data_IF_715502088435
#
_entry.id   IF_715502088435
#
_cell.length_a   1.000
_cell.length_b   1.000
_cell.length_c   1.000
_cell.angle_alpha   90.00
_cell.angle_beta   90.00
_cell.angle_gamma   90.00
#
_symmetry.space_group_name_H-M   'P 1'
#
loop_
_entity.id
_entity.type
_entity.pdbx_description
1 polymer ?
#
# COMPACT_ATOMS: atom_id res chain seq x y z
N UNK A 1 -3.47 26.00 -43.28
CA UNK A 1 -2.22 25.44 -43.18
C UNK A 1 -2.18 25.15 -42.03
N UNK A 2 -1.97 23.74 -41.28
CA UNK A 2 -1.77 23.06 -39.84
C UNK A 2 -0.75 23.88 -39.80
N UNK A 3 -0.33 24.35 -38.18
CA UNK A 3 0.68 24.61 -37.79
C UNK A 3 1.04 23.20 -36.97
N UNK A 4 2.24 22.44 -37.22
CA UNK A 4 2.82 21.74 -36.60
C UNK A 4 3.24 21.85 -35.25
N UNK A 5 2.90 21.43 -34.13
CA UNK A 5 3.58 21.34 -33.11
C UNK A 5 4.90 20.66 -33.10
N UNK A 6 6.20 21.14 -33.20
CA UNK A 6 7.45 20.85 -33.51
C UNK A 6 7.89 20.49 -32.03
N UNK A 7 8.64 19.58 -31.37
CA UNK A 7 9.29 19.61 -30.37
C UNK A 7 10.53 19.06 -30.51
N UNK A 8 11.80 19.25 -30.19
CA UNK A 8 13.04 18.97 -30.00
C UNK A 8 13.59 17.46 -28.87
N UNK A 9 13.74 16.49 -29.46
CA UNK A 9 14.51 15.78 -28.34
C UNK A 9 14.63 15.91 -27.98
N UNK A 10 16.12 16.74 -27.77
CA UNK A 10 17.22 17.31 -26.73
C UNK A 10 16.42 17.98 -25.61
N UNK A 11 14.94 18.17 -25.72
CA UNK A 11 14.47 18.81 -24.77
C UNK A 11 13.42 17.79 -23.79
N UNK A 12 13.23 16.61 -24.35
CA UNK A 12 12.07 15.89 -23.70
C UNK A 12 13.11 14.63 -22.90
N UNK A 13 12.43 14.15 -21.85
CA UNK A 13 13.15 13.43 -20.83
C UNK A 13 12.55 12.06 -20.93
N UNK A 14 12.96 11.20 -20.81
CA UNK A 14 12.84 9.87 -20.71
C UNK A 14 11.78 9.45 -19.36
N UNK A 15 10.48 9.26 -19.55
CA UNK A 15 9.68 8.72 -18.42
C UNK A 15 9.57 7.51 -17.52
N UNK A 16 9.23 6.94 -16.90
CA UNK A 16 9.07 5.43 -16.87
C UNK A 16 7.47 5.40 -16.86
N UNK A 17 7.31 4.66 -17.34
CA UNK A 17 5.76 4.18 -17.64
C UNK A 17 4.85 4.39 -16.37
N UNK A 18 3.98 5.31 -16.19
CA UNK A 18 3.20 5.50 -15.06
C UNK A 18 2.52 4.12 -14.97
N UNK A 19 1.97 3.20 -16.26
CA UNK A 19 0.95 2.31 -16.15
C UNK A 19 1.93 0.98 -14.97
N UNK A 20 3.29 1.11 -15.59
CA UNK A 20 3.76 -0.15 -14.94
C UNK A 20 4.25 0.06 -13.83
N UNK A 21 4.57 1.41 -13.22
CA UNK A 21 4.83 1.79 -11.46
C UNK A 21 3.59 1.47 -10.72
N UNK A 22 2.11 1.64 -11.37
CA UNK A 22 0.84 1.16 -10.69
C UNK A 22 0.94 -0.20 -10.53
N UNK A 23 1.08 -0.77 -11.49
CA UNK A 23 1.49 -2.48 -11.74
C UNK A 23 2.16 -2.86 -10.55
N UNK A 24 3.58 -2.49 -10.53
CA UNK A 24 4.41 -3.17 -9.29
C UNK A 24 4.08 -2.96 -8.05
N UNK A 25 3.42 -1.76 -8.14
CA UNK A 25 2.79 -1.35 -6.34
C UNK A 25 1.62 -2.18 -5.68
N UNK A 26 0.75 -2.77 -6.90
CA UNK A 26 -0.27 -3.54 -7.11
C UNK A 26 0.00 -4.97 -6.64
N UNK A 27 0.92 -5.14 -7.05
CA UNK A 27 1.99 -6.37 -7.26
C UNK A 27 2.39 -6.92 -5.80
N UNK A 28 2.84 -6.00 -5.11
CA UNK A 28 3.59 -6.13 -4.02
C UNK A 28 2.54 -6.36 -3.19
N UNK A 29 1.67 -5.20 -2.87
CA UNK A 29 -0.07 -5.27 -1.89
C UNK A 29 -0.29 -6.91 -2.20
N UNK A 30 -0.79 -7.20 -3.40
CA UNK A 30 -1.16 -8.20 -3.44
C UNK A 30 -0.59 -9.44 -3.17
N UNK A 31 0.85 -10.11 -3.54
CA UNK A 31 1.41 -10.88 -2.96
C UNK A 31 1.56 -10.62 -1.47
N UNK A 32 1.68 -9.62 -0.75
CA UNK A 32 1.83 -9.73 0.79
C UNK A 32 0.00 -10.60 1.21
N UNK A 33 -0.85 -10.13 0.74
CA UNK A 33 -2.26 -10.44 1.30
C UNK A 33 -2.53 -11.53 0.64
N UNK A 34 -1.95 -12.52 -0.35
CA UNK A 34 -2.03 -13.76 -0.41
C UNK A 34 -1.12 -14.83 0.28
N UNK A 35 -0.31 -14.41 1.20
CA UNK A 35 0.87 -15.07 1.81
C UNK A 35 -0.29 -16.02 2.98
N UNK A 36 0.25 -17.31 3.31
CA UNK A 36 -0.01 -17.94 4.09
C UNK A 36 -0.99 -17.36 5.48
N UNK A 37 -1.48 -17.46 6.32
CA UNK A 37 -2.08 -16.92 7.43
C UNK A 37 -0.55 -17.29 7.97
N UNK A 38 -0.08 -16.16 8.44
CA UNK A 38 0.89 -15.90 9.96
C UNK A 38 0.16 -17.08 11.19
N UNK A 39 1.26 -17.66 11.81
CA UNK A 39 0.90 -18.62 12.72
C UNK A 39 0.94 -17.73 14.27
N UNK A 40 1.14 -16.02 14.07
CA UNK A 40 1.05 -15.27 14.91
C UNK A 40 0.55 -13.98 14.40
N UNK A 41 -0.09 -12.97 15.61
CA UNK A 41 -0.69 -11.78 14.93
C UNK A 41 0.37 -10.95 14.26
N UNK A 42 0.07 -10.52 13.38
CA UNK A 42 1.16 -9.73 12.23
C UNK A 42 -0.03 -8.25 12.33
N UNK A 43 0.75 -7.29 13.41
CA UNK A 43 -0.12 -5.92 12.84
C UNK A 43 0.19 -5.64 11.60
N UNK A 44 1.52 -5.59 10.95
CA UNK A 44 2.32 -4.82 9.51
C UNK A 44 1.15 -5.72 8.97
N UNK A 45 0.95 -6.88 8.44
CA UNK A 45 0.18 -7.46 7.25
C UNK A 45 -1.41 -6.95 7.25
N UNK A 46 -2.14 -7.08 8.66
CA UNK A 46 -3.25 -6.94 9.27
C UNK A 46 -3.49 -5.01 8.66
N UNK A 47 -2.68 -4.04 8.72
CA UNK A 47 -2.98 -2.57 8.15
C UNK A 47 -2.77 -2.43 6.69
N UNK A 48 -2.15 -3.52 6.09
CA UNK A 48 -1.58 -3.73 4.68
C UNK A 48 -2.92 -4.37 3.59
N UNK A 49 -3.67 -5.40 4.27
CA UNK A 49 -4.78 -5.99 3.91
C UNK A 49 -5.88 -4.96 3.85
N UNK A 50 -6.37 -4.31 5.04
CA UNK A 50 -6.77 -2.98 5.67
C UNK A 50 -7.10 -2.23 4.50
N UNK A 51 -5.67 -1.60 4.12
CA UNK A 51 -5.42 -0.63 3.15
C UNK A 51 -5.74 -0.69 1.42
N UNK A 52 -5.05 -2.49 1.11
CA UNK A 52 -5.63 -3.35 0.08
C UNK A 52 -7.58 -3.14 0.07
N UNK A 53 -8.07 -3.57 1.16
CA UNK A 53 -9.74 -3.75 1.00
C UNK A 53 -10.06 -1.72 0.35
N UNK A 54 -9.60 -1.16 1.35
CA UNK A 54 -9.91 0.28 0.44
C UNK A 54 -9.58 1.07 -0.80
N UNK A 55 -8.50 0.02 -1.20
CA UNK A 55 -8.42 0.53 -2.68
C UNK A 55 -9.41 -0.24 -3.84
N UNK A 56 -9.38 -1.03 -3.27
CA UNK A 56 -11.33 -2.14 -4.12
C UNK A 56 -12.27 -1.71 -3.22
N UNK A 57 -12.65 -0.99 -2.27
CA UNK A 57 -13.92 -0.85 -1.99
C UNK A 57 -14.80 -0.36 -2.87
N UNK A 58 -16.35 -0.56 -2.79
CA UNK A 58 -17.63 -0.18 -3.49
C UNK A 58 -17.55 1.64 -3.51
N UNK A 59 -17.12 1.90 -2.82
CA UNK A 59 -16.73 3.55 -3.11
C UNK A 59 -15.69 4.44 -3.62
N UNK A 60 -14.72 3.45 -3.71
CA UNK A 60 -13.10 3.27 -5.13
C UNK A 60 -13.62 3.06 -6.22
N UNK A 61 -13.34 4.30 -7.28
CA UNK A 61 -13.29 4.16 -8.54
C UNK A 61 -11.57 4.08 -9.08
N UNK A 62 -11.60 3.48 -10.03
CA UNK A 62 -10.35 4.06 -11.42
C UNK A 62 -9.21 4.97 -10.96
N UNK A 63 -9.71 6.12 -10.73
CA UNK A 63 -8.97 7.40 -10.47
C UNK A 63 -8.80 7.19 -9.02
N UNK A 64 -9.13 7.13 -8.02
CA UNK A 64 -8.75 7.22 -6.88
C UNK A 64 -8.13 6.10 -6.59
N UNK A 65 -8.05 5.05 -7.37
CA UNK A 65 -6.77 3.63 -7.06
C UNK A 65 -5.72 4.22 -7.56
N UNK A 66 -6.03 4.79 -8.71
CA UNK A 66 -4.34 5.50 -9.24
C UNK A 66 -4.08 6.51 -8.38
N UNK A 67 -4.61 7.46 -7.66
CA UNK A 67 -3.99 8.59 -6.90
C UNK A 67 -3.68 7.76 -5.44
N UNK A 68 -4.09 7.34 -5.28
CA UNK A 68 -3.64 6.34 -4.09
C UNK A 68 -2.60 5.68 -3.78
N UNK A 69 -2.35 4.95 -4.68
CA UNK A 69 -0.78 4.12 -5.29
C UNK A 69 -0.20 5.19 -5.91
N UNK A 70 -0.14 6.62 -6.25
CA UNK A 70 0.61 7.47 -6.49
C UNK A 70 1.32 7.75 -5.40
N UNK A 71 0.32 8.39 -4.90
CA UNK A 71 0.43 8.71 -2.88
C UNK A 71 1.96 7.84 -2.63
N UNK A 72 1.12 6.85 -2.76
CA UNK A 72 2.23 5.57 -2.12
C UNK A 72 3.77 5.17 -2.47
N UNK A 73 3.68 5.27 -3.94
CA UNK A 73 4.67 5.10 -4.66
C UNK A 73 5.89 6.46 -4.60
N UNK A 74 5.26 7.28 -4.33
CA UNK A 74 5.99 9.13 -3.98
C UNK A 74 6.30 8.76 -2.34
N UNK A 75 5.68 8.27 -1.37
CA UNK A 75 6.20 8.08 -0.14
C UNK A 75 5.49 9.56 0.72
N UNK A 76 4.22 9.56 0.45
CA UNK A 76 3.30 10.87 0.57
C UNK A 76 3.61 11.01 1.98
N UNK A 77 3.78 12.67 2.55
CA UNK A 77 2.97 12.56 4.18
C UNK A 77 1.87 12.67 4.45
N UNK A 78 1.51 12.62 3.60
CA UNK A 78 0.12 12.43 3.91
C UNK A 78 -0.84 11.40 4.37
N UNK A 79 -1.67 12.11 5.24
CA UNK A 79 -2.40 10.15 6.19
C UNK A 79 -3.61 9.56 5.25
N UNK A 80 -3.70 8.35 5.71
CA UNK A 80 -4.20 7.56 4.97
C UNK A 80 -5.59 7.79 5.67
N UNK A 81 -6.86 7.95 4.66
CA UNK A 81 -8.21 8.23 5.26
C UNK A 81 -8.75 7.14 6.63
N UNK A 82 -8.98 7.37 7.51
CA UNK A 82 -9.15 6.95 8.57
C UNK A 82 -10.73 5.96 8.40
N UNK A 83 -11.55 6.24 7.31
CA UNK A 83 -12.86 5.78 7.11
C UNK A 83 -12.62 4.68 6.05
N UNK A 84 -11.38 4.31 6.06
CA UNK A 84 -10.73 2.99 5.06
C UNK A 84 -10.91 1.67 6.26
N UNK A 85 -10.58 1.95 7.65
CA UNK A 85 -10.75 0.97 8.60
C UNK A 85 -11.65 0.94 9.43
N UNK A 86 -12.96 2.01 9.37
CA UNK A 86 -14.07 1.49 10.18
C UNK A 86 -15.61 1.38 9.73
N UNK A 87 -15.59 1.09 8.15
CA UNK A 87 -16.59 0.64 7.71
C UNK A 87 -17.09 -0.84 8.11
N UNK A 88 -16.33 -1.94 7.80
CA UNK A 88 -16.81 -3.38 8.96
C UNK A 88 -16.78 -3.52 9.95
N UNK A 89 -16.02 -2.63 11.27
CA UNK A 89 -16.51 -2.37 12.46
C UNK A 89 -17.92 -2.31 12.80
N UNK A 90 -18.21 -1.33 12.87
CA UNK A 90 -19.92 -1.13 12.84
C UNK A 90 -20.66 -1.96 12.16
N UNK A 91 -21.00 -2.76 11.45
CA UNK A 91 -21.86 -3.23 10.78
C UNK A 91 -21.86 -4.87 11.69
N UNK A 92 -20.91 -5.41 12.03
CA UNK A 92 -20.57 -6.47 12.76
C UNK A 92 -21.25 -6.21 14.44
N UNK A 93 -20.79 -5.50 14.68
CA UNK A 93 -20.90 -4.86 15.98
C UNK A 93 -22.34 -4.37 16.34
N UNK A 94 -23.65 -4.43 15.32
CA UNK A 94 -24.72 -4.18 15.81
C UNK A 94 -25.24 -5.45 17.37
N UNK A 95 -25.59 -4.66 18.48
CA UNK A 95 -25.55 -5.76 19.45
C UNK A 95 -27.43 -6.13 19.02
N UNK A 96 -26.59 -7.57 18.57
CA UNK A 96 -28.34 -8.47 19.08
C UNK A 96 -28.68 -8.26 20.42
N UNK A 97 -29.71 -8.11 20.75
CA UNK A 97 -30.17 -7.41 22.18
C UNK A 97 -29.56 -8.41 23.08
N UNK A 98 -29.25 -8.31 24.07
CA UNK A 98 -29.01 -9.27 25.40
C UNK A 98 -28.24 -8.57 26.12
N UNK A 99 -29.08 -8.61 27.58
CA UNK A 99 -27.91 -7.98 28.49
C UNK A 99 -27.00 -9.06 29.12
N UNK A 100 -25.64 -8.68 29.35
CA UNK A 100 -25.00 -8.64 30.94
C UNK A 100 -23.84 -7.43 30.86
N UNK A 101 -23.87 -6.35 31.86
CA UNK A 101 -22.91 -5.60 32.72
C UNK A 101 -21.48 -6.86 33.23
N UNK A 102 -20.38 -6.48 32.27
CA UNK A 102 -19.44 -6.75 33.41
C UNK A 102 -18.00 -5.74 33.07
N UNK A 103 -17.80 -5.23 34.18
CA UNK A 103 -16.53 -4.46 34.36
C UNK A 103 -15.10 -5.66 34.14
N UNK A 104 -13.95 -5.10 34.65
CA UNK A 104 -12.30 -5.78 34.47
C UNK A 104 -12.09 -7.11 33.90
N UNK A 105 -11.30 -6.60 33.10
CA UNK A 105 -9.81 -7.52 33.23
C UNK A 105 -9.08 -6.82 32.35
N UNK A 106 -7.81 -5.67 33.08
CA UNK A 106 -6.62 -4.95 32.60
C UNK A 106 -4.86 -6.29 31.92
N UNK A 107 -5.43 -6.41 30.77
CA UNK A 107 -4.88 -7.71 30.40
C UNK A 107 -4.50 -6.85 28.68
N UNK A 108 -3.61 -5.89 28.60
CA UNK A 108 -2.15 -5.79 27.66
C UNK A 108 -2.86 -5.98 26.22
N UNK A 109 -4.41 -5.15 25.96
CA UNK A 109 -4.85 -4.91 25.03
C UNK A 109 -3.93 -3.67 24.16
N UNK A 110 -2.83 -4.66 23.18
CA UNK A 110 -1.93 -3.06 22.04
C UNK A 110 -3.17 -2.94 21.93
N UNK A 111 -2.97 -1.10 21.58
CA UNK A 111 -4.60 -0.63 21.54
C UNK A 111 -5.11 -0.65 20.30
N UNK A 112 -6.36 -1.34 20.08
CA UNK A 112 -6.85 -0.58 18.88
C UNK A 112 -6.57 0.88 18.60
N UNK A 113 -6.46 1.71 19.53
CA UNK A 113 -6.55 3.07 19.62
C UNK A 113 -5.92 3.23 18.57
N UNK A 114 -3.72 2.63 18.87
CA UNK A 114 -3.05 3.58 18.00
C UNK A 114 -3.05 3.24 16.84
N UNK A 115 -4.17 2.58 16.43
CA UNK A 115 -4.11 2.39 14.91
C UNK A 115 -5.36 3.59 14.17
N UNK A 116 -6.26 4.15 15.36
CA UNK A 116 -7.22 5.05 15.15
C UNK A 116 -6.59 6.28 14.86
N UNK A 117 -5.53 7.04 15.15
CA UNK A 117 -4.16 7.74 14.61
C UNK A 117 -3.18 7.40 13.41
N UNK A 118 -4.64 7.35 12.45
CA UNK A 118 -4.13 7.47 10.92
C UNK A 118 -2.74 7.23 10.54
N UNK A 119 -2.27 6.12 9.69
CA UNK A 119 -0.81 6.15 9.46
C UNK A 119 -0.49 6.86 7.81
N UNK A 120 0.57 7.48 7.66
CA UNK A 120 0.86 7.97 6.52
C UNK A 120 1.01 7.12 5.08
N UNK A 121 1.31 7.44 3.77
CA UNK A 121 1.57 6.74 2.88
C UNK A 121 2.65 6.75 2.66
N UNK A 122 3.90 7.18 3.43
CA UNK A 122 5.68 6.98 3.87
C UNK A 122 5.30 5.82 4.56
N UNK A 123 4.65 6.20 6.10
CA UNK A 123 4.77 4.59 6.56
C UNK A 123 4.18 3.73 6.34
N UNK A 124 3.11 3.52 5.60
CA UNK A 124 2.57 2.67 4.81
C UNK A 124 3.64 1.51 4.17
N UNK A 125 4.38 2.48 3.14
CA UNK A 125 5.34 2.44 2.03
C UNK A 125 6.38 1.67 2.87
N UNK A 126 6.96 2.12 4.23
CA UNK A 126 8.16 1.67 4.75
C UNK A 126 7.34 -0.53 5.47
N UNK A 127 6.01 -0.17 5.82
CA UNK A 127 5.62 -1.69 6.23
C UNK A 127 5.50 -2.30 5.13
N UNK A 128 5.35 -1.84 3.85
CA UNK A 128 5.14 -2.59 3.18
C UNK A 128 6.66 -3.46 2.60
N UNK A 129 7.74 -2.46 2.33
CA UNK A 129 8.77 -3.08 2.31
C UNK A 129 9.68 -4.20 3.25
N UNK A 130 9.07 -3.46 4.44
CA UNK A 130 9.57 -4.57 5.54
C UNK A 130 9.19 -5.55 5.61
N UNK A 131 7.81 -6.18 5.06
CA UNK A 131 7.07 -7.13 4.94
C UNK A 131 7.39 -8.17 3.85
N UNK A 132 7.91 -7.73 2.26
CA UNK A 132 8.55 -7.68 1.54
C UNK A 132 9.73 -8.85 1.52
N UNK A 133 10.43 -7.95 2.36
CA UNK A 133 11.67 -8.31 3.14
C UNK A 133 11.85 -9.93 3.59
N UNK A 134 10.98 -9.08 4.64
CA UNK A 134 10.63 -10.57 5.87
C UNK A 134 10.17 -12.00 5.05
N UNK A 135 8.94 -11.88 4.12
CA UNK A 135 8.54 -12.58 3.11
C UNK A 135 9.56 -13.79 1.72
N UNK A 136 10.35 -12.62 1.70
CA UNK A 136 11.69 -13.14 0.72
C UNK A 136 11.02 -12.89 -0.61
N UNK A 137 10.30 -12.03 -0.95
CA UNK A 137 9.63 -11.49 -2.43
C UNK A 137 11.27 -11.18 -3.15
N UNK A 138 12.01 -10.49 -2.83
CA UNK A 138 13.30 -10.04 -3.90
C UNK A 138 13.40 -11.23 -3.81
N UNK A 139 13.89 -12.31 -3.28
CA UNK A 139 14.91 -13.62 -3.29
C UNK A 139 14.53 -14.11 -4.63
N UNK A 140 13.14 -14.14 -5.75
CA UNK A 140 13.40 -14.57 -6.69
C UNK A 140 13.01 -13.49 -7.93
N UNK A 141 12.98 -12.40 -7.53
CA UNK A 141 13.71 -11.67 -8.50
C UNK A 141 15.12 -11.15 -8.66
N UNK A 142 16.04 -11.26 -7.75
CA UNK A 142 17.44 -11.09 -7.64
C UNK A 142 17.95 -11.95 -9.18
N UNK A 143 17.59 -13.11 -8.92
CA UNK A 143 18.15 -14.23 -9.75
C UNK A 143 17.54 -13.85 -11.41
N UNK A 144 16.69 -12.69 -11.76
CA UNK A 144 16.22 -12.71 -12.86
C UNK A 144 16.04 -11.17 -13.22
N UNK A 145 16.73 -10.11 -12.85
CA UNK A 145 17.13 -9.32 -13.08
C UNK A 145 18.55 -9.05 -14.37
N UNK A 146 18.43 -10.27 -15.17
CA UNK A 146 19.29 -10.04 -16.31
C UNK A 146 18.31 -10.85 -17.60
N UNK A 147 16.97 -10.73 -17.45
CA UNK A 147 16.33 -10.13 -18.43
C UNK A 147 15.07 -9.13 -18.74
N UNK A 148 15.58 -8.63 -17.84
CA UNK A 148 14.72 -7.35 -18.07
C UNK A 148 15.56 -5.74 -17.96
N UNK A 149 15.54 -4.39 -18.73
CA UNK A 149 16.60 -3.48 -18.93
C UNK A 149 16.23 -2.53 -17.57
N UNK A 150 16.46 -3.05 -16.61
CA UNK A 150 16.63 -2.21 -15.60
C UNK A 150 17.25 -0.71 -15.23
N UNK A 151 16.74 0.71 -15.36
CA UNK A 151 17.49 1.91 -15.28
C UNK A 151 18.79 1.43 -14.61
N UNK A 152 19.86 1.22 -15.09
CA UNK A 152 20.90 2.01 -14.59
C UNK A 152 21.16 3.42 -14.05
N UNK A 153 21.58 3.02 -12.59
CA UNK A 153 21.74 4.42 -11.41
C UNK A 153 23.03 4.48 -12.36
N UNK A 154 22.71 5.77 -13.20
CA UNK A 154 24.11 6.18 -13.48
C UNK A 154 25.04 6.96 -12.38
N UNK A 155 25.61 6.60 -11.40
CA UNK A 155 26.30 7.00 -10.53
C UNK A 155 27.43 8.03 -11.30
N UNK A 156 27.54 9.51 -11.13
CA UNK A 156 28.49 10.58 -11.55
C UNK A 156 29.56 9.96 -11.15
N UNK A 157 30.61 9.74 -11.50
CA UNK A 157 31.91 9.38 -10.77
C UNK A 157 32.43 10.69 -11.28
N UNK A 158 33.06 11.05 -10.08
CA UNK A 158 34.00 12.83 -10.38
C UNK A 158 35.31 12.54 -11.30
#
# INVERSE_FOLDING_TARGET
ASAGIAVSQRKVRQISDPIQQILIQLHKIIYITQLPPALHHNLKRRVIERFKKSLFSQQSNPCNLKSEIKKLSQGSPEPIEPNFFTADYHLLHRPSGGNSLSPDDPTGLCSSSDLEEGITYEQMQTVIEEVLEESGYYNFTSNRYHSYPWGTKTHPTK
#
